data_IF_890948570437
#
_entry.id   IF_890948570437
#
_cell.length_a   1.000
_cell.length_b   1.000
_cell.length_c   1.000
_cell.angle_alpha   90.00
_cell.angle_beta   90.00
_cell.angle_gamma   90.00
#
_symmetry.space_group_name_H-M   'P 1'
#
loop_
_entity.id
_entity.type
_entity.pdbx_description
1 polymer ?
#
# COMPACT_ATOMS: atom_id res chain seq x y z
N UNK A 1 -28.98 -12.65 11.47
CA UNK A 1 -29.36 -11.00 11.04
C UNK A 1 -28.11 -10.50 10.13
N UNK A 2 -27.47 -11.03 10.02
CA UNK A 2 -25.78 -10.72 9.06
C UNK A 2 -26.36 -11.03 7.45
N UNK A 3 -26.80 -12.13 7.56
CA UNK A 3 -27.31 -12.49 5.58
C UNK A 3 -28.17 -12.02 5.19
N UNK A 4 -28.61 -10.74 5.42
CA UNK A 4 -29.49 -9.95 4.92
C UNK A 4 -28.93 -8.33 4.54
N UNK A 5 -27.99 -8.07 4.65
CA UNK A 5 -26.94 -7.09 4.59
C UNK A 5 -27.03 -6.86 2.47
N UNK A 6 -27.03 -5.49 2.04
CA UNK A 6 -26.99 -5.30 0.55
C UNK A 6 -25.17 -5.97 0.91
N UNK A 7 -24.81 -6.24 -0.25
CA UNK A 7 -23.53 -6.61 -0.59
C UNK A 7 -22.24 -5.75 -0.64
N UNK A 8 -22.88 -4.53 -0.80
CA UNK A 8 -21.39 -3.28 -0.49
C UNK A 8 -21.32 -2.97 0.94
N UNK A 9 -22.25 -3.40 1.39
CA UNK A 9 -22.07 -2.76 3.08
C UNK A 9 -21.20 -3.10 3.73
N UNK A 10 -20.61 -4.18 3.83
CA UNK A 10 -19.25 -4.74 4.42
C UNK A 10 -17.95 -4.19 3.58
N UNK A 11 -18.10 -4.44 2.46
CA UNK A 11 -16.82 -3.69 1.83
C UNK A 11 -16.64 -2.22 1.82
N UNK A 12 -18.00 -1.73 2.04
CA UNK A 12 -17.88 -0.05 2.41
C UNK A 12 -17.38 0.34 3.50
N UNK A 13 -17.95 -0.73 4.74
CA UNK A 13 -17.46 -0.13 5.96
C UNK A 13 -15.75 -0.58 6.05
N UNK A 14 -15.09 -1.55 5.58
CA UNK A 14 -13.98 -1.96 5.62
C UNK A 14 -13.08 -0.79 4.96
N UNK A 15 -13.34 -0.08 4.24
CA UNK A 15 -13.16 1.00 2.86
C UNK A 15 -12.48 2.28 3.84
N UNK A 16 -13.94 2.04 4.64
CA UNK A 16 -13.88 3.29 5.82
C UNK A 16 -12.98 3.45 6.78
N UNK A 17 -13.01 2.29 7.38
CA UNK A 17 -12.26 1.95 8.69
C UNK A 17 -10.24 1.90 8.38
N UNK A 18 -10.42 1.23 6.61
CA UNK A 18 -8.78 1.49 6.36
C UNK A 18 -8.40 2.82 5.55
N UNK A 19 -9.27 3.35 5.24
CA UNK A 19 -9.08 5.05 4.85
C UNK A 19 -9.14 5.96 6.32
N UNK A 20 -9.59 5.98 7.10
CA UNK A 20 -9.72 6.57 8.44
C UNK A 20 -8.22 6.45 8.51
N UNK A 21 -7.59 4.84 8.98
CA UNK A 21 -6.63 4.80 9.90
C UNK A 21 -5.39 4.89 9.04
N UNK A 22 -5.23 4.43 7.61
CA UNK A 22 -4.49 4.42 7.15
C UNK A 22 -3.83 5.79 6.46
N UNK A 23 -4.83 7.19 5.99
CA UNK A 23 -4.49 8.46 6.09
C UNK A 23 -3.88 9.00 7.57
N UNK A 24 -4.32 8.38 8.35
CA UNK A 24 -3.52 9.02 9.84
C UNK A 24 -2.28 8.32 9.51
N UNK A 25 -1.91 7.51 9.29
CA UNK A 25 -0.47 6.95 9.46
C UNK A 25 0.33 7.34 8.44
N UNK A 26 -0.37 8.07 7.19
CA UNK A 26 -0.03 8.22 5.96
C UNK A 26 0.81 9.37 6.35
N UNK A 27 0.24 10.00 7.11
CA UNK A 27 0.33 11.79 7.61
C UNK A 27 1.38 11.42 8.45
N UNK A 28 1.65 10.77 9.31
CA UNK A 28 2.99 10.37 10.13
C UNK A 28 4.49 9.95 8.99
N UNK A 29 4.33 9.14 8.29
CA UNK A 29 4.65 8.38 7.45
C UNK A 29 5.42 9.37 6.45
N UNK A 30 4.94 10.60 5.83
CA UNK A 30 5.14 11.22 5.10
C UNK A 30 6.14 12.39 5.85
N UNK A 31 5.59 12.61 6.91
CA UNK A 31 6.37 13.53 8.24
C UNK A 31 7.69 13.00 8.98
N UNK A 32 8.21 11.61 8.46
CA UNK A 32 8.58 11.14 8.88
C UNK A 32 10.31 10.80 7.76
N UNK A 33 9.43 11.03 6.48
CA UNK A 33 10.37 10.10 5.13
C UNK A 33 10.29 8.92 5.54
N UNK A 34 9.09 7.89 5.80
CA UNK A 34 9.63 6.77 6.05
C UNK A 34 8.24 5.83 4.59
N UNK A 35 8.15 6.39 3.37
CA UNK A 35 7.77 6.08 2.94
C UNK A 35 7.29 4.83 2.38
N UNK A 36 8.31 3.82 2.20
CA UNK A 36 8.08 2.36 2.00
C UNK A 36 7.93 1.41 3.40
N UNK A 37 7.39 1.61 4.47
CA UNK A 37 7.38 1.13 5.62
C UNK A 37 6.48 0.21 5.51
N UNK A 38 5.56 0.60 5.18
CA UNK A 38 3.94 -0.39 4.69
C UNK A 38 4.80 -1.50 4.00
N UNK A 39 5.13 -1.01 2.79
CA UNK A 39 5.18 -2.43 1.92
C UNK A 39 6.27 -3.26 2.72
N UNK A 40 7.76 -2.68 3.36
CA UNK A 40 8.02 -3.35 3.73
C UNK A 40 7.85 -4.59 4.85
N UNK A 41 7.06 -3.77 5.72
CA UNK A 41 6.11 -5.05 6.56
C UNK A 41 5.34 -5.77 6.38
N UNK A 42 4.72 -5.33 5.13
CA UNK A 42 3.71 -5.71 4.71
C UNK A 42 4.60 -6.96 3.85
N UNK A 43 5.76 -6.85 3.26
CA UNK A 43 6.35 -8.21 2.70
C UNK A 43 7.33 -9.05 3.70
N UNK A 44 7.68 -8.05 4.78
CA UNK A 44 8.11 -9.48 6.09
C UNK A 44 6.82 -10.25 6.39
N UNK A 45 5.69 -9.70 6.58
CA UNK A 45 5.04 -10.49 6.79
C UNK A 45 4.85 -11.58 6.04
N UNK A 46 4.72 -11.21 4.66
CA UNK A 46 4.36 -12.02 3.70
C UNK A 46 5.60 -13.11 4.08
N UNK A 47 6.21 -12.95 3.93
CA UNK A 47 7.31 -14.00 4.73
C UNK A 47 7.24 -14.83 5.66
N UNK A 48 6.71 -14.05 6.23
CA UNK A 48 6.17 -14.86 7.66
C UNK A 48 4.76 -15.69 7.42
N UNK A 49 4.24 -15.38 6.36
CA UNK A 49 2.63 -16.45 6.16
C UNK A 49 3.53 -17.37 4.96
N UNK A 50 4.52 -17.21 3.94
CA UNK A 50 4.86 -18.39 3.28
C UNK A 50 6.08 -19.39 4.04
N UNK A 51 6.34 -19.05 5.45
CA UNK A 51 7.02 -19.41 6.07
C UNK A 51 6.07 -20.89 6.49
N UNK A 52 5.05 -19.77 7.32
CA UNK A 52 3.78 -21.19 8.04
C UNK A 52 3.12 -21.95 6.64
N UNK A 53 3.19 -21.78 5.62
CA UNK A 53 2.53 -22.27 4.50
C UNK A 53 3.68 -23.37 3.88
N UNK A 54 4.99 -23.39 4.21
CA UNK A 54 5.88 -24.50 3.92
C UNK A 54 5.61 -25.47 5.23
N UNK A 55 4.79 -25.07 6.23
CA UNK A 55 4.75 -26.31 7.33
C UNK A 55 3.61 -26.72 7.44
N UNK A 56 2.77 -26.57 6.13
CA UNK A 56 1.38 -27.39 5.97
C UNK A 56 0.27 -26.25 6.58
N UNK A 57 -0.04 -24.91 7.05
CA UNK A 57 -0.80 -24.32 7.49
C UNK A 57 -1.36 -23.46 6.28
N UNK A 58 -2.98 -23.54 6.09
CA UNK A 58 -3.38 -22.80 5.33
C UNK A 58 -3.45 -21.18 5.66
N UNK A 59 -3.70 -20.48 4.26
CA UNK A 59 -3.55 -18.80 4.32
C UNK A 59 -4.60 -18.55 5.62
N UNK A 60 -6.00 -19.15 5.59
CA UNK A 60 -6.90 -18.81 6.36
C UNK A 60 -6.81 -19.55 7.85
N UNK A 61 -6.13 -20.02 7.63
CA UNK A 61 -5.57 -20.52 9.47
C UNK A 61 -5.15 -19.27 10.38
N UNK A 62 -5.40 -19.25 11.48
CA UNK A 62 -4.66 -18.51 12.71
C UNK A 62 -3.91 -18.69 12.95
N UNK A 63 -2.77 -19.67 12.91
CA UNK A 63 -1.39 -20.28 12.93
C UNK A 63 -0.77 -19.09 12.18
N UNK A 64 -1.27 -19.24 10.95
CA UNK A 64 -0.59 -18.19 9.27
C UNK A 64 -0.90 -16.90 10.02
N UNK A 65 -1.55 -16.24 10.36
CA UNK A 65 -1.51 -15.15 10.82
C UNK A 65 -1.05 -14.45 11.83
N UNK A 66 -0.60 -15.29 13.03
CA UNK A 66 0.62 -15.13 14.20
C UNK A 66 1.68 -15.24 13.71
N UNK A 67 2.21 -16.17 12.76
CA UNK A 67 3.20 -16.58 12.00
C UNK A 67 3.91 -15.28 11.47
N UNK A 68 2.73 -14.90 10.58
CA UNK A 68 3.23 -13.64 9.76
C UNK A 68 2.93 -12.06 10.65
N UNK A 69 2.06 -11.72 11.72
CA UNK A 69 2.24 -11.52 12.81
C UNK A 69 4.04 -10.94 13.66
N UNK A 70 4.03 -12.14 13.92
CA UNK A 70 5.55 -12.42 14.72
C UNK A 70 6.27 -11.84 13.79
N UNK A 71 6.36 -11.76 12.18
CA UNK A 71 7.84 -12.17 11.45
C UNK A 71 7.66 -10.21 11.43
N UNK A 72 6.11 -9.78 11.32
CA UNK A 72 5.81 -8.27 11.04
C UNK A 72 6.28 -7.40 12.81
N UNK A 73 6.18 -7.92 13.53
CA UNK A 73 6.70 -7.43 15.00
C UNK A 73 8.34 -7.32 14.92
N UNK A 74 9.09 -8.56 14.62
CA UNK A 74 10.18 -8.06 14.24
C UNK A 74 10.95 -7.74 13.33
N UNK A 75 10.43 -7.30 12.36
CA UNK A 75 10.52 -5.94 10.97
C UNK A 75 10.08 -4.83 11.37
N UNK A 76 9.41 -4.75 12.86
CA UNK A 76 9.44 -3.49 13.41
C UNK A 76 9.96 -3.23 14.50
N UNK A 77 10.52 -3.78 15.24
CA UNK A 77 11.73 -4.28 16.34
C UNK A 77 12.71 -3.20 15.26
N UNK A 78 13.61 -4.57 13.84
CA UNK A 78 14.55 -3.93 13.29
C UNK A 78 14.31 -2.10 12.68
N UNK A 79 13.30 -2.29 12.49
CA UNK A 79 13.44 -0.50 12.05
C UNK A 79 13.56 0.19 12.90
N UNK A 80 13.70 0.15 14.37
CA UNK A 80 13.06 0.98 15.02
C UNK A 80 14.94 1.20 15.56
N UNK A 81 15.78 -0.45 15.75
CA UNK A 81 17.14 -0.11 16.18
C UNK A 81 17.96 0.11 15.09
N UNK A 82 17.76 -0.18 13.91
CA UNK A 82 18.62 -0.19 12.16
C UNK A 82 18.98 1.09 12.02
N UNK A 83 18.45 1.81 12.26
CA UNK A 83 18.84 3.43 12.05
C UNK A 83 20.05 4.13 12.23
N UNK A 84 20.37 4.43 11.05
CA UNK A 84 22.16 4.75 10.62
C UNK A 84 21.72 6.63 11.51
N UNK A 85 22.76 6.85 12.67
CA UNK A 85 22.93 8.30 12.78
C UNK A 85 23.60 8.90 11.50
N UNK A 86 23.69 8.42 10.55
CA UNK A 86 25.02 8.67 9.58
C UNK A 86 23.54 9.32 8.06
N UNK A 87 23.73 10.94 8.06
CA UNK A 87 22.89 11.26 7.15
C UNK A 87 23.24 10.57 5.82
N UNK A 88 23.96 9.76 5.45
CA UNK A 88 24.82 9.60 4.05
C UNK A 88 23.66 8.71 3.91
N UNK A 89 22.81 7.35 5.30
CA UNK A 89 22.37 6.31 5.05
C UNK A 89 20.90 6.85 5.52
N UNK A 90 19.97 7.03 4.21
CA UNK A 90 18.65 7.32 4.89
C UNK A 90 17.91 6.08 5.30
N UNK A 91 17.09 6.28 6.68
CA UNK A 91 16.10 5.19 6.66
C UNK A 91 15.46 4.35 5.82
N UNK A 92 14.80 5.20 4.48
CA UNK A 92 13.90 5.10 3.66
C UNK A 92 14.96 3.33 2.89
N UNK A 93 16.59 3.54 2.79
CA UNK A 93 17.04 3.24 1.80
C UNK A 93 17.29 1.06 3.03
N UNK A 94 17.62 1.65 4.15
CA UNK A 94 17.13 0.36 5.11
C UNK A 94 16.06 -0.45 5.14
N UNK A 95 14.82 0.23 5.16
CA UNK A 95 13.70 0.00 4.77
C UNK A 95 13.73 -0.96 3.30
N UNK A 96 13.92 0.01 2.01
CA UNK A 96 13.83 -0.77 0.93
C UNK A 96 14.50 -2.05 0.79
N UNK A 97 15.75 -1.90 1.04
CA UNK A 97 16.45 -3.21 1.61
C UNK A 97 15.64 -4.61 2.35
N UNK A 98 15.35 -3.87 3.11
CA UNK A 98 14.14 -5.18 3.68
C UNK A 98 13.46 -5.27 3.31
N UNK A 99 12.60 -5.07 2.20
CA UNK A 99 11.55 -4.64 1.47
C UNK A 99 11.80 -5.82 -0.21
N UNK A 100 13.51 -5.98 -0.07
CA UNK A 100 14.00 -6.48 -1.27
C UNK A 100 14.32 -7.77 -0.50
N UNK A 101 14.87 -8.08 0.69
CA UNK A 101 15.02 -8.98 1.37
C UNK A 101 14.11 -9.82 1.47
N UNK A 102 12.42 -9.04 2.25
CA UNK A 102 11.78 -10.11 2.19
C UNK A 102 11.16 -10.64 1.23
N UNK A 103 10.95 -9.82 0.36
CA UNK A 103 10.40 -10.22 -1.02
C UNK A 103 10.97 -11.26 -1.93
N UNK A 104 13.05 -11.12 -2.05
CA UNK A 104 13.19 -12.14 -2.76
C UNK A 104 12.92 -13.48 -1.98
N UNK A 105 12.78 -13.71 -0.57
CA UNK A 105 12.64 -14.51 0.08
C UNK A 105 11.39 -15.64 0.46
N UNK A 106 10.82 -14.44 0.21
CA UNK A 106 8.79 -15.05 -0.18
C UNK A 106 8.84 -15.82 -1.81
N UNK A 107 9.54 -15.55 -2.20
CA UNK A 107 9.71 -15.48 -3.90
C UNK A 107 10.05 -17.23 -3.71
N UNK A 108 11.14 -17.31 -3.15
CA UNK A 108 12.41 -18.50 -3.08
C UNK A 108 11.65 -19.48 -2.35
N UNK A 109 11.20 -19.18 -1.18
CA UNK A 109 10.32 -20.02 -0.33
C UNK A 109 9.18 -20.72 -1.10
N UNK A 110 8.65 -20.03 -1.74
CA UNK A 110 7.29 -20.05 -2.76
C UNK A 110 7.50 -21.06 -3.84
N UNK A 111 8.91 -20.70 -4.59
CA UNK A 111 9.12 -21.48 -5.33
C UNK A 111 9.21 -23.07 -4.79
N UNK A 112 8.90 -23.75 -4.00
CA UNK A 112 9.35 -25.24 -3.93
C UNK A 112 7.69 -25.83 -3.21
N UNK A 113 6.82 -24.79 -3.46
CA UNK A 113 5.38 -25.52 -3.57
C UNK A 113 4.75 -24.75 -4.49
N UNK A 114 4.50 -25.88 -5.50
CA UNK A 114 3.42 -25.78 -6.57
C UNK A 114 2.31 -24.61 -6.66
N UNK A 115 1.71 -24.23 -5.72
CA UNK A 115 0.55 -23.32 -5.28
C UNK A 115 1.31 -21.94 -4.62
N UNK A 116 2.46 -22.09 -4.87
CA UNK A 116 3.30 -20.95 -4.02
C UNK A 116 3.14 -19.36 -4.54
N UNK A 117 3.06 -19.29 -6.01
CA UNK A 117 2.85 -17.82 -7.01
C UNK A 117 0.94 -17.84 -6.89
N UNK A 118 1.02 -18.44 -7.09
CA UNK A 118 -1.02 -18.09 -6.58
C UNK A 118 -0.98 -17.65 -5.08
N UNK A 119 -0.68 -18.39 -4.23
CA UNK A 119 -0.49 -17.39 -2.88
C UNK A 119 0.24 -15.83 -3.02
N UNK A 120 1.25 -15.73 -3.39
CA UNK A 120 1.82 -15.02 -3.43
C UNK A 120 0.90 -13.46 -4.19
N UNK A 121 0.14 -14.15 -5.47
CA UNK A 121 -0.46 -13.33 -5.87
C UNK A 121 -2.09 -12.79 -5.72
N UNK A 122 -2.58 -13.42 -4.80
CA UNK A 122 -3.45 -13.39 -3.95
C UNK A 122 -3.36 -12.31 -2.63
N UNK A 123 -2.08 -12.51 -1.60
CA UNK A 123 -1.69 -11.78 -1.05
C UNK A 123 -1.54 -9.69 -1.71
N UNK A 124 -1.08 -10.19 -3.10
CA UNK A 124 -1.19 -8.50 -3.62
C UNK A 124 -2.34 -8.18 -3.82
N UNK A 125 -2.74 -8.51 -4.69
CA UNK A 125 -4.29 -8.51 -5.06
C UNK A 125 -5.68 -8.18 -4.01
N UNK A 126 -5.69 -9.24 -3.21
CA UNK A 126 -6.38 -8.92 -1.86
C UNK A 126 -8.03 -8.95 -2.14
N UNK A 127 -9.10 -8.72 -1.50
CA UNK A 127 -10.21 -9.02 -2.14
C UNK A 127 -11.42 -8.22 -0.91
N UNK A 128 -11.19 -6.79 -0.98
CA UNK A 128 -12.07 -6.36 -0.19
C UNK A 128 -13.84 -6.60 -0.26
N UNK A 129 -13.86 -7.32 -1.44
CA UNK A 129 -15.51 -7.29 -1.80
C UNK A 129 -16.38 -8.71 -1.24
N UNK A 130 -14.78 -9.34 -0.90
CA UNK A 130 -15.35 -10.46 -0.04
C UNK A 130 -14.79 -10.55 1.31
N UNK A 131 -15.06 -9.18 2.11
CA UNK A 131 -14.43 -9.14 3.11
C UNK A 131 -15.55 -9.70 3.87
N UNK A 132 -15.11 -10.48 5.35
CA UNK A 132 -16.55 -11.30 6.67
C UNK A 132 -17.07 -9.72 7.31
N UNK A 133 -17.86 -10.50 8.14
CA UNK A 133 -18.40 -9.50 8.98
C UNK A 133 -17.05 -9.27 10.72
N UNK A 134 -16.81 -10.66 10.67
CA UNK A 134 -15.96 -11.12 11.44
C UNK A 134 -14.56 -10.30 11.26
N UNK A 135 -13.82 -9.91 10.46
CA UNK A 135 -12.91 -9.26 9.98
C UNK A 135 -12.89 -7.92 10.09
N UNK A 136 -14.70 -7.48 9.42
CA UNK A 136 -14.55 -6.01 9.61
C UNK A 136 -14.38 -5.77 10.98
N UNK A 137 -15.20 -6.23 11.97
CA UNK A 137 -15.24 -6.43 13.43
C UNK A 137 -13.77 -6.03 14.16
N UNK A 138 -12.50 -7.21 13.61
CA UNK A 138 -11.54 -7.67 13.86
C UNK A 138 -10.88 -5.84 13.56
N UNK A 139 -11.02 -5.73 12.81
CA UNK A 139 -10.17 -4.58 12.09
C UNK A 139 -10.86 -3.30 12.77
N UNK A 140 -12.09 -3.24 13.28
CA UNK A 140 -12.05 -2.18 13.84
C UNK A 140 -12.34 -1.64 15.32
N UNK A 141 -11.96 -3.20 16.01
CA UNK A 141 -11.89 -3.15 17.19
C UNK A 141 -10.29 -2.71 17.41
N UNK A 142 -8.89 -3.88 16.21
CA UNK A 142 -7.98 -3.64 16.64
C UNK A 142 -7.40 -2.10 16.21
N UNK A 143 -7.94 -1.40 15.18
CA UNK A 143 -7.47 0.08 14.63
C UNK A 143 -8.20 0.99 15.70
N UNK A 144 -9.80 0.63 15.78
CA UNK A 144 -9.97 1.65 17.25
C UNK A 144 -9.15 1.55 18.31
N UNK A 145 -8.66 0.19 19.23
CA UNK A 145 -7.43 0.15 19.97
C UNK A 145 -6.25 0.94 19.70
N UNK A 146 -5.82 0.48 19.01
CA UNK A 146 -4.70 1.56 17.99
C UNK A 146 -4.62 3.41 18.11
N UNK A 147 -5.73 3.34 17.14
CA UNK A 147 -6.23 4.65 17.18
C UNK A 147 -6.16 5.60 19.01
N UNK A 148 -7.03 5.08 19.66
CA UNK A 148 -7.27 5.36 21.07
C UNK A 148 -5.52 5.32 21.95
N UNK A 149 -5.01 4.53 21.67
CA UNK A 149 -3.64 4.50 22.20
C UNK A 149 -2.68 5.76 21.57
N UNK A 150 -2.41 5.96 20.50
CA UNK A 150 -2.07 7.13 19.36
C UNK A 150 -2.63 8.26 19.94
N UNK A 151 -3.68 8.74 20.39
CA UNK A 151 -5.01 9.81 20.57
C UNK A 151 -4.12 9.76 21.98
N UNK A 152 -3.88 9.59 23.00
CA UNK A 152 -3.51 9.10 24.59
C UNK A 152 -2.00 9.71 24.47
N UNK A 153 -0.96 8.73 23.51
CA UNK A 153 0.18 8.93 23.08
C UNK A 153 0.66 10.17 21.98
N UNK A 154 -0.40 10.85 21.89
CA UNK A 154 -0.30 11.66 20.25
C UNK A 154 1.03 12.97 20.61
N UNK A 155 1.04 13.55 22.08
CA UNK A 155 2.26 14.59 22.16
C UNK A 155 3.95 13.91 21.71
N UNK A 156 4.27 12.72 22.01
CA UNK A 156 5.63 11.99 21.76
C UNK A 156 5.39 11.75 20.44
N UNK A 157 4.75 10.87 19.98
CA UNK A 157 4.49 10.25 18.47
C UNK A 157 4.25 11.55 17.31
N UNK A 158 3.96 12.71 17.56
CA UNK A 158 3.93 13.89 16.55
C UNK A 158 4.97 14.42 17.01
N UNK A 159 6.03 15.11 17.92
CA UNK A 159 6.99 15.83 18.10
C UNK A 159 8.59 14.94 17.57
N UNK A 160 8.06 13.62 17.41
CA UNK A 160 9.15 12.78 16.58
C UNK A 160 8.87 12.72 15.21
N UNK A 161 7.48 12.79 14.70
CA UNK A 161 7.16 13.19 13.33
C UNK A 161 8.24 13.82 12.99
N UNK A 162 7.59 15.18 14.01
CA UNK A 162 7.87 16.48 13.12
C UNK A 162 9.70 17.39 13.82
N UNK A 163 9.94 16.58 14.30
CA UNK A 163 11.28 17.13 14.84
C UNK A 163 11.93 16.03 15.45
N UNK A 164 12.43 15.11 14.74
CA UNK A 164 13.30 14.24 15.94
C UNK A 164 14.28 14.69 16.40
N UNK A 165 15.42 15.40 16.34
CA UNK A 165 16.54 16.02 16.87
C UNK A 165 16.01 16.73 18.42
N UNK A 166 14.75 17.53 18.03
CA UNK A 166 14.64 18.12 19.07
C UNK A 166 13.84 17.23 20.03
N UNK A 167 12.88 16.42 19.50
CA UNK A 167 12.70 15.25 20.43
C UNK A 167 13.69 14.14 21.10
N UNK A 168 14.93 14.07 20.75
CA UNK A 168 15.85 13.31 21.78
C UNK A 168 16.59 14.49 22.55
N UNK A 169 16.48 16.22 22.06
CA UNK A 169 17.45 16.68 23.21
C UNK A 169 16.61 17.03 23.74
N UNK A 170 14.73 17.32 23.98
CA UNK A 170 13.75 17.02 25.24
C UNK A 170 14.11 16.11 25.73
N UNK A 171 14.98 15.00 25.40
CA UNK A 171 15.13 13.74 26.50
C UNK A 171 14.03 12.68 25.88
N UNK A 172 13.73 12.68 25.22
CA UNK A 172 12.44 11.55 24.70
C UNK A 172 13.09 10.57 24.18
N UNK A 173 13.24 9.06 24.49
CA UNK A 173 13.40 8.19 23.98
C UNK A 173 12.88 7.77 22.88
N UNK A 174 13.18 8.10 21.93
CA UNK A 174 12.82 8.22 20.51
C UNK A 174 12.83 6.77 20.16
N UNK A 175 13.95 5.98 20.12
CA UNK A 175 14.18 4.31 19.61
C UNK A 175 12.55 3.70 20.08
N UNK A 176 12.63 4.01 21.28
CA UNK A 176 11.11 2.95 22.05
C UNK A 176 9.78 4.07 21.28
N UNK A 177 9.57 5.09 21.15
CA UNK A 177 8.76 5.50 20.47
C UNK A 177 8.44 5.44 19.18
N UNK A 178 9.32 4.99 18.14
CA UNK A 178 9.78 4.70 16.97
C UNK A 178 9.71 2.98 16.92
N UNK A 179 9.63 2.54 18.21
CA UNK A 179 9.32 0.86 17.66
C UNK A 179 7.85 0.54 18.23
N UNK A 180 7.33 1.46 19.13
CA UNK A 180 5.84 1.30 19.11
C UNK A 180 5.21 1.95 18.00
N UNK A 181 5.64 3.07 17.39
CA UNK A 181 5.02 3.57 16.14
C UNK A 181 5.09 1.92 15.09
N UNK A 182 6.19 1.74 14.94
CA UNK A 182 6.36 0.57 13.79
C UNK A 182 5.71 -0.62 14.22
N UNK A 183 5.67 -1.10 15.73
CA UNK A 183 4.74 -1.81 15.79
C UNK A 183 3.19 -1.89 15.97
N UNK A 184 2.70 -0.54 15.96
CA UNK A 184 1.20 -0.55 15.56
C UNK A 184 1.08 -0.67 14.03
N UNK A 185 1.93 -0.23 13.74
CA UNK A 185 1.90 -0.23 12.06
C UNK A 185 2.36 -1.80 11.80
N UNK A 186 2.83 -2.35 12.55
CA UNK A 186 3.16 -3.99 11.77
C UNK A 186 1.71 -4.61 11.76
N UNK A 187 0.85 -4.29 13.24
CA UNK A 187 -0.57 -4.70 13.42
C UNK A 187 -1.41 -4.44 12.38
N UNK A 188 -1.28 -2.97 12.22
CA UNK A 188 -2.30 -2.77 11.42
C UNK A 188 -2.31 -3.21 9.98
N UNK A 189 -0.56 -2.95 8.95
CA UNK A 189 -0.85 -3.45 7.68
C UNK A 189 -0.76 -5.07 7.85
N UNK A 190 -0.57 -5.92 8.80
CA UNK A 190 -0.60 -7.43 8.63
C UNK A 190 -2.22 -7.74 8.72
N UNK A 191 -3.13 -6.97 9.61
CA UNK A 191 -4.71 -7.31 9.44
C UNK A 191 -5.14 -6.35 7.93
N UNK A 192 -4.80 -5.13 7.32
CA UNK A 192 -5.42 -5.25 5.90
C UNK A 192 -4.72 -5.59 5.13
N UNK A 193 -3.77 -5.81 4.57
CA UNK A 193 -3.71 -6.32 4.02
C UNK A 193 -3.83 -8.19 3.29
N UNK A 194 -4.75 -8.70 4.37
CA UNK A 194 -5.28 -9.72 4.49
C UNK A 194 -6.97 -9.39 3.77
N UNK A 195 -7.17 -7.89 4.13
CA UNK A 195 -8.36 -7.60 3.92
C UNK A 195 -8.22 -6.93 2.17
N UNK A 196 -7.09 -6.24 1.96
CA UNK A 196 -7.29 -5.32 1.10
C UNK A 196 -6.22 -5.54 -0.11
N UNK A 197 -5.72 -6.79 0.19
CA UNK A 197 -4.05 -6.99 -0.27
C UNK A 197 -2.88 -5.74 -0.18
N UNK A 198 -1.78 -6.07 -0.38
CA UNK A 198 -0.50 -5.07 -0.41
C UNK A 198 -0.65 -4.02 -1.27
N UNK A 199 -0.85 -3.78 -2.30
CA UNK A 199 -1.12 -2.81 -3.36
C UNK A 199 -2.53 -1.50 -2.71
N UNK A 200 -3.35 -2.18 -2.44
CA UNK A 200 -4.61 -1.19 -2.13
C UNK A 200 -3.87 -0.91 -0.93
N UNK A 201 -3.40 -1.59 0.02
CA UNK A 201 -3.02 -0.81 1.40
C UNK A 201 -2.04 0.20 1.29
N UNK A 202 -1.02 0.17 0.13
CA UNK A 202 -0.14 0.72 0.42
C UNK A 202 -0.54 2.14 -0.51
N UNK A 203 -1.86 2.60 -1.48
CA UNK A 203 -2.11 3.22 -2.17
C UNK A 203 -2.85 4.60 -0.88
N UNK A 204 -4.06 3.89 -0.09
CA UNK A 204 -4.60 3.46 0.93
C UNK A 204 -3.73 4.99 1.90
N UNK A 205 -2.71 4.14 2.42
CA UNK A 205 -1.53 4.72 3.08
C UNK A 205 -1.49 6.33 2.31
N UNK A 206 -0.39 6.32 1.41
CA UNK A 206 0.38 7.35 0.84
C UNK A 206 -0.63 8.75 0.33
N UNK A 207 -1.47 7.99 -0.85
CA UNK A 207 -2.13 8.82 -1.97
C UNK A 207 -3.12 9.48 -0.64
N UNK A 208 -3.93 9.83 0.00
CA UNK A 208 -4.78 10.57 0.92
C UNK A 208 -3.78 11.57 1.82
N UNK A 209 -2.97 11.17 2.41
CA UNK A 209 -1.39 11.81 2.75
C UNK A 209 -1.15 12.81 2.08
N UNK A 210 -0.83 12.63 1.14
CA UNK A 210 -0.56 13.27 -0.38
C UNK A 210 -1.46 14.20 -0.39
N UNK A 211 -2.53 14.08 -1.13
CA UNK A 211 -4.01 15.07 -1.01
C UNK A 211 -3.74 15.69 0.16
N UNK A 212 -3.65 16.02 1.40
CA UNK A 212 -3.92 16.54 2.46
C UNK A 212 -2.51 17.31 2.37
N UNK A 213 -1.43 17.06 2.30
CA UNK A 213 -0.21 17.69 2.21
C UNK A 213 -0.03 19.02 1.06
N UNK A 214 -0.90 18.24 0.32
CA UNK A 214 -0.90 19.27 -0.94
C UNK A 214 -1.74 20.48 -0.90
N UNK A 215 -2.60 20.52 0.02
CA UNK A 215 -3.68 21.20 0.05
C UNK A 215 -3.78 22.29 1.52
N UNK A 216 -3.55 22.03 2.41
CA UNK A 216 -3.43 22.18 4.08
C UNK A 216 -1.71 22.31 4.49
N UNK A 217 -1.70 23.38 5.29
CA UNK A 217 -0.29 23.09 6.32
C UNK A 217 -0.80 22.56 8.11
N UNK A 218 -1.98 22.72 8.10
CA UNK A 218 -2.44 22.09 9.63
C UNK A 218 -3.03 21.01 9.24
N UNK A 219 -2.43 20.04 10.33
CA UNK A 219 -2.55 18.68 10.66
C UNK A 219 -3.67 17.96 10.40
N UNK A 220 -4.79 19.00 11.32
CA UNK A 220 -6.08 18.43 11.23
C UNK A 220 -7.16 18.61 9.78
N UNK A 221 -6.57 19.42 9.30
CA UNK A 221 -7.06 19.89 8.12
C UNK A 221 -5.99 18.88 6.73
N UNK A 222 -5.21 18.61 6.97
CA UNK A 222 -4.70 17.67 6.28
C UNK A 222 -5.35 16.10 5.99
N UNK A 223 -5.48 15.83 7.68
CA UNK A 223 -6.08 14.69 7.99
C UNK A 223 -7.73 14.72 7.03
N UNK A 224 -8.34 16.06 7.42
CA UNK A 224 -9.92 15.70 7.02
C UNK A 224 -10.01 15.80 5.11
N UNK A 225 -8.81 16.26 4.67
CA UNK A 225 -8.99 16.85 2.76
C UNK A 225 -8.12 15.09 2.57
N UNK A 226 -7.27 14.36 3.75
CA UNK A 226 -7.27 13.26 3.02
C UNK A 226 -8.14 11.81 3.23
N UNK A 227 -9.38 12.37 4.20
CA UNK A 227 -10.38 11.31 4.31
C UNK A 227 -11.02 11.49 3.43
N UNK A 228 -11.88 12.73 2.66
CA UNK A 228 -12.57 13.21 2.13
C UNK A 228 -12.02 12.58 0.28
N UNK A 229 -10.85 13.08 0.35
CA UNK A 229 -10.23 12.18 -1.29
C UNK A 229 -10.14 10.30 -0.80
N UNK A 230 -9.77 10.07 0.14
CA UNK A 230 -9.85 8.85 0.02
C UNK A 230 -11.21 8.07 0.51
N UNK A 231 -12.27 8.59 0.86
CA UNK A 231 -13.47 8.12 0.76
C UNK A 231 -13.79 8.04 -1.11
N UNK A 232 -13.67 9.26 -1.43
CA UNK A 232 -14.31 9.63 -2.80
C UNK A 232 -13.60 8.10 -4.04
N UNK A 233 -12.59 8.35 -3.40
CA UNK A 233 -11.57 7.09 -4.39
C UNK A 233 -11.87 5.78 -4.25
N UNK A 234 -12.53 5.84 -2.97
CA UNK A 234 -12.08 4.13 -2.31
C UNK A 234 -14.04 4.09 -2.74
N UNK A 235 -15.04 4.56 -2.79
CA UNK A 235 -16.64 4.47 -3.35
C UNK A 235 -16.52 4.29 -4.54
N UNK A 236 -15.68 5.63 -5.54
CA UNK A 236 -15.35 5.09 -6.69
C UNK A 236 -15.21 4.74 -7.61
N UNK A 237 -14.21 3.66 -6.54
CA UNK A 237 -13.17 2.57 -7.14
C UNK A 237 -14.05 1.07 -6.81
N UNK A 238 -14.65 1.03 -5.93
CA UNK A 238 -15.40 0.54 -5.44
C UNK A 238 -16.92 0.25 -6.82
N UNK A 239 -17.68 0.96 -7.11
CA UNK A 239 -18.62 1.43 -7.80
C UNK A 239 -17.95 1.17 -9.29
N UNK A 240 -17.05 1.44 -9.70
CA UNK A 240 -16.50 1.07 -11.05
C UNK A 240 -15.85 -0.12 -11.40
N UNK A 241 -15.55 -0.82 -9.73
CA UNK A 241 -14.97 -2.27 -9.96
C UNK A 241 -16.18 -3.09 -10.25
N UNK A 242 -17.47 -2.53 -9.62
CA UNK A 242 -18.96 -3.28 -9.70
C UNK A 242 -19.41 -3.27 -10.93
N UNK A 243 -19.15 -2.24 -11.88
CA UNK A 243 -19.88 -1.78 -12.75
C UNK A 243 -19.29 -2.75 -14.17
N UNK A 244 -18.24 -2.63 -13.83
CA UNK A 244 -17.52 -3.29 -15.03
C UNK A 244 -16.38 -4.61 -15.10
N UNK A 245 -16.92 -5.51 -13.81
CA UNK A 245 -15.84 -6.77 -13.05
C UNK A 245 -14.76 -6.33 -12.91
N UNK A 246 -14.13 -5.53 -13.00
CA UNK A 246 -12.56 -4.87 -12.34
C UNK A 246 -12.63 -5.52 -11.29
N UNK A 247 -11.46 -5.70 -10.99
CA UNK A 247 -10.59 -6.18 -9.19
C UNK A 247 -10.67 -4.93 -9.21
N UNK A 248 -11.36 -4.27 -7.31
CA UNK A 248 -11.31 -3.56 -6.75
C UNK A 248 -10.28 -2.60 -6.50
N UNK A 249 -8.85 -3.50 -6.35
CA UNK A 249 -7.91 -3.10 -5.81
C UNK A 249 -7.17 -1.72 -6.82
N UNK A 250 -6.87 -2.88 -8.25
CA UNK A 250 -6.68 -1.81 -9.36
C UNK A 250 -7.89 -0.93 -9.17
N UNK A 251 -8.65 -1.09 -9.41
CA UNK A 251 -10.06 0.37 -9.65
C UNK A 251 -9.74 1.49 -8.77
N UNK A 252 -9.52 1.17 -7.36
CA UNK A 252 -9.26 2.40 -6.73
C UNK A 252 -8.11 2.87 -6.93
N UNK A 253 -7.01 2.41 -7.13
CA UNK A 253 -6.18 2.47 -7.45
C UNK A 253 -5.66 3.45 -8.81
N UNK A 254 -6.45 3.14 -9.83
CA UNK A 254 -6.85 4.21 -10.80
C UNK A 254 -7.35 5.68 -10.52
N UNK A 255 -8.44 5.62 -9.41
CA UNK A 255 -9.13 6.45 -9.07
C UNK A 255 -8.52 7.54 -8.22
N UNK A 256 -7.43 6.89 -7.12
CA UNK A 256 -6.32 8.03 -6.59
C UNK A 256 -5.79 8.43 -7.33
N UNK A 257 -5.20 7.85 -8.69
CA UNK A 257 -4.28 8.47 -9.35
C UNK A 257 -4.73 9.87 -9.94
N UNK A 258 -6.00 9.81 -10.67
CA UNK A 258 -6.64 10.57 -11.50
C UNK A 258 -6.79 11.69 -10.20
N UNK A 259 -6.98 11.72 -9.16
CA UNK A 259 -7.90 12.37 -7.88
C UNK A 259 -6.41 13.53 -7.59
N UNK A 260 -5.03 12.30 -7.61
CA UNK A 260 -3.66 12.59 -7.45
C UNK A 260 -3.15 13.54 -8.20
N UNK A 261 -3.10 13.46 -9.32
CA UNK A 261 -2.89 13.79 -10.81
C UNK A 261 -3.53 15.32 -10.60
N UNK A 262 -4.55 15.25 -10.52
CA UNK A 262 -6.06 16.60 -10.74
C UNK A 262 -5.67 17.20 -9.61
N UNK A 263 -4.95 16.79 -8.00
CA UNK A 263 -4.57 17.82 -7.00
C UNK A 263 -3.48 18.02 -7.60
N UNK A 264 -2.59 17.56 -7.85
CA UNK A 264 -1.17 18.15 -8.38
C UNK A 264 -1.41 19.30 -9.18
N UNK A 265 -2.06 19.44 -10.18
CA UNK A 265 -2.66 20.06 -11.59
C UNK A 265 -3.21 21.66 -10.79
N UNK A 266 -4.03 20.85 -10.19
CA UNK A 266 -4.80 22.15 -9.10
C UNK A 266 -3.92 23.17 -8.32
N UNK A 267 -3.28 22.59 -7.51
CA UNK A 267 -1.99 22.80 -6.85
C UNK A 267 -1.16 23.68 -7.77
N UNK A 268 -0.63 23.56 -8.55
CA UNK A 268 0.42 23.67 -9.25
C UNK A 268 -0.03 24.96 -10.22
N UNK A 269 -1.33 25.19 -10.95
CA UNK A 269 -1.88 26.44 -11.21
C UNK A 269 -2.21 27.53 -10.15
N UNK A 270 -2.73 27.03 -9.17
CA UNK A 270 -3.13 28.38 -8.42
C UNK A 270 -1.70 28.26 -7.94
N UNK A 271 -0.61 28.29 -7.33
CA UNK A 271 0.41 28.37 -6.66
C UNK A 271 1.64 29.44 -7.56
N UNK A 272 1.51 28.92 -8.64
CA UNK A 272 2.38 29.18 -9.88
C UNK A 272 1.63 31.06 -10.27
N UNK A 273 2.89 31.50 -10.38
CA UNK A 273 3.09 32.93 -11.13
C UNK A 273 2.70 33.11 -12.38
N UNK A 274 2.70 32.28 -13.04
CA UNK A 274 3.11 31.82 -14.85
C UNK A 274 1.89 30.59 -14.99
N UNK A 275 0.39 30.97 -14.68
CA UNK A 275 -0.26 29.98 -14.64
C UNK A 275 -0.42 29.60 -15.65
N UNK A 276 -0.73 30.13 -16.84
CA UNK A 276 -0.72 29.78 -17.90
C UNK A 276 0.59 28.86 -18.75
N UNK A 277 1.73 29.19 -18.29
CA UNK A 277 3.20 28.20 -19.01
C UNK A 277 3.18 26.79 -17.89
N UNK A 278 2.38 26.80 -16.68
CA UNK A 278 1.72 25.48 -15.75
C UNK A 278 0.94 24.66 -16.75
N UNK A 279 -0.21 25.43 -16.79
CA UNK A 279 -1.08 24.50 -17.89
C UNK A 279 -0.42 24.17 -19.23
N UNK A 280 -0.29 24.55 -19.88
CA UNK A 280 0.41 24.16 -21.28
C UNK A 280 1.52 22.92 -20.52
N UNK A 281 2.27 23.26 -19.56
CA UNK A 281 3.76 22.12 -19.46
C UNK A 281 2.43 20.78 -18.91
N UNK A 282 1.63 21.40 -18.16
CA UNK A 282 1.06 19.97 -17.35
C UNK A 282 -0.19 19.08 -19.00
N UNK A 283 -0.91 19.80 -19.91
CA UNK A 283 -1.68 19.68 -20.81
C UNK A 283 -0.78 18.66 -21.65
N UNK A 284 0.03 19.55 -21.91
CA UNK A 284 0.90 18.53 -22.75
C UNK A 284 1.78 17.31 -22.22
N UNK A 285 2.07 17.12 -21.32
CA UNK A 285 1.99 15.85 -20.10
C UNK A 285 0.59 14.97 -20.46
N UNK A 286 -0.27 15.33 -19.96
CA UNK A 286 -1.79 14.93 -20.34
C UNK A 286 -1.53 14.09 -21.70
N UNK A 287 -1.39 14.95 -22.82
CA UNK A 287 -1.80 14.44 -23.92
C UNK A 287 -0.34 13.49 -24.22
N UNK A 288 0.77 13.66 -24.04
CA UNK A 288 1.74 12.86 -24.12
C UNK A 288 1.63 11.42 -23.73
N UNK A 289 1.05 11.74 -22.65
CA UNK A 289 0.88 10.06 -21.57
C UNK A 289 -0.81 9.22 -22.44
N UNK A 290 -1.69 9.76 -22.86
CA UNK A 290 -2.72 9.55 -23.68
C UNK A 290 -2.44 9.42 -24.98
N UNK A 291 -1.37 9.99 -25.44
CA UNK A 291 -0.89 9.63 -26.93
C UNK A 291 -0.04 8.08 -26.55
N UNK A 292 0.22 8.05 -25.83
CA UNK A 292 1.68 6.99 -25.35
C UNK A 292 0.94 5.57 -25.30
N UNK A 293 -0.37 6.07 -24.66
CA UNK A 293 -1.47 4.94 -24.07
C UNK A 293 -2.24 4.50 -25.34
N UNK A 294 -2.57 5.27 -25.88
CA UNK A 294 -3.30 5.33 -27.08
C UNK A 294 -2.13 4.30 -28.49
N UNK A 295 -1.07 4.60 -28.16
CA UNK A 295 0.01 3.87 -29.55
C UNK A 295 0.43 2.44 -28.76
N UNK A 296 0.39 2.64 -27.27
CA UNK A 296 0.36 1.18 -26.82
C UNK A 296 -0.86 0.50 -27.23
N UNK A 297 -1.67 0.80 -27.21
CA UNK A 297 -3.09 0.31 -27.68
C UNK A 297 -2.61 -0.47 -28.92
N UNK A 298 -2.69 0.95 -29.78
CA UNK A 298 -2.76 0.53 -31.47
C UNK A 298 -1.93 -0.51 -31.79
N UNK A 299 -0.33 -0.29 -31.09
CA UNK A 299 0.58 -1.52 -30.71
C UNK A 299 0.32 -3.24 -30.77
N UNK A 300 -0.50 -2.96 -29.59
CA UNK A 300 -1.20 -4.37 -29.16
C UNK A 300 -1.89 -5.22 -29.91
N UNK A 301 -2.78 -4.32 -30.51
CA UNK A 301 -3.47 -4.76 -31.71
C UNK A 301 -2.99 -4.53 -32.91
N UNK A 302 -1.76 -4.70 -33.37
CA UNK A 302 -1.32 -4.87 -34.23
C UNK A 302 -0.81 -5.95 -34.84
N UNK A 303 -0.72 -6.34 -35.94
CA UNK A 303 -0.11 -7.79 -36.58
C UNK A 303 1.32 -8.35 -35.93
N UNK A 304 1.96 -6.80 -36.03
CA UNK A 304 3.35 -7.02 -35.52
C UNK A 304 3.15 -7.79 -34.06
N UNK A 305 2.27 -7.07 -33.06
CA UNK A 305 2.66 -7.68 -32.20
C UNK A 305 2.44 -9.18 -31.76
N UNK A 306 1.52 -9.43 -32.38
CA UNK A 306 0.72 -11.02 -32.90
C UNK A 306 1.69 -11.58 -33.56
N UNK A 307 2.80 -10.74 -34.45
CA UNK A 307 4.23 -11.32 -34.97
C UNK A 307 5.08 -11.56 -34.06
N UNK A 308 5.41 -11.16 -33.58
CA UNK A 308 6.34 -10.76 -32.35
C UNK A 308 6.26 -11.99 -31.29
N UNK A 309 5.17 -11.98 -30.68
CA UNK A 309 4.13 -13.02 -29.98
C UNK A 309 4.94 -14.54 -30.24
N UNK A 310 4.21 -14.77 -31.32
CA UNK A 310 4.68 -16.17 -31.94
C UNK A 310 6.18 -16.31 -32.21
N UNK A 311 7.01 -15.30 -32.71
CA UNK A 311 8.24 -15.71 -32.91
C UNK A 311 8.61 -15.84 -31.68
N UNK A 312 8.54 -15.54 -30.54
CA UNK A 312 8.97 -16.04 -28.90
C UNK A 312 8.59 -17.22 -28.86
N UNK A 313 7.29 -17.25 -28.99
CA UNK A 313 6.68 -18.76 -28.49
C UNK A 313 7.28 -19.73 -29.56
N UNK A 314 7.36 -19.50 -30.71
CA UNK A 314 8.13 -20.63 -31.38
C UNK A 314 9.87 -20.54 -31.32
N UNK A 315 10.29 -19.89 -30.61
CA UNK A 315 11.77 -19.67 -30.13
C UNK A 315 12.24 -20.52 -28.48
N UNK A 316 10.93 -20.31 -28.32
CA UNK A 316 11.07 -21.43 -26.59
C UNK A 316 10.78 -23.02 -26.50
N UNK A 317 9.83 -23.03 -28.19
CA UNK A 317 9.66 -24.54 -28.20
C UNK A 317 10.95 -24.77 -29.25
N UNK A 318 11.16 -24.68 -29.60
CA UNK A 318 12.74 -24.97 -30.85
C UNK A 318 13.69 -26.00 -29.71
N UNK A 319 14.01 -25.68 -28.86
CA UNK A 319 14.87 -26.72 -28.30
C UNK A 319 14.30 -27.88 -27.69
N UNK A 320 13.09 -28.15 -27.42
CA UNK A 320 11.84 -29.24 -27.04
C UNK A 320 11.52 -30.20 -28.32
N UNK A 321 11.25 -29.61 -29.53
CA UNK A 321 11.63 -30.22 -30.71
C UNK A 321 12.50 -31.12 -30.76
N UNK A 322 14.02 -30.45 -30.85
CA UNK A 322 15.00 -31.02 -31.00
C UNK A 322 15.76 -31.89 -30.31
N UNK A 323 14.88 -32.14 -29.08
CA UNK A 323 15.00 -32.83 -28.08
C UNK A 323 14.23 -34.50 -28.09
N UNK A 324 13.47 -33.86 -29.31
CA UNK A 324 12.09 -34.94 -29.10
C UNK A 324 12.35 -35.72 -30.48
N UNK A 325 13.38 -35.54 -31.06
CA UNK A 325 14.07 -35.84 -32.13
C UNK A 325 15.11 -36.80 -32.39
#
# INVERSE_FOLDING_TARGET
MVESLPWWVLPSAAALILVATHTYLGLHVISRNVFFVDLALAQVAALGSTVAYLYGFEMNDPITYYVSLGFAVVGAWFFSVARVPDERVPQEAIIGLAFAVASAGAILLSAENPHGAEHLRDMMAGSILVVSSAEVKHAAALYGVIGALHWVFRKPLLRISIDRAGAERDGLRVQLWDFLFYLSFALIITSSVRIAGVLLVFILLIAPAVCGALFASQLRARLLIGWACGLVATIGGLVLSSRKDWPPAPAISCIFAVILVGSAIAVSVVRSAQRAAALVKLLGAVVVLAGLGLGLRAFLRSDLAWAWNRGQWYAQRAPIAAAAS
#
